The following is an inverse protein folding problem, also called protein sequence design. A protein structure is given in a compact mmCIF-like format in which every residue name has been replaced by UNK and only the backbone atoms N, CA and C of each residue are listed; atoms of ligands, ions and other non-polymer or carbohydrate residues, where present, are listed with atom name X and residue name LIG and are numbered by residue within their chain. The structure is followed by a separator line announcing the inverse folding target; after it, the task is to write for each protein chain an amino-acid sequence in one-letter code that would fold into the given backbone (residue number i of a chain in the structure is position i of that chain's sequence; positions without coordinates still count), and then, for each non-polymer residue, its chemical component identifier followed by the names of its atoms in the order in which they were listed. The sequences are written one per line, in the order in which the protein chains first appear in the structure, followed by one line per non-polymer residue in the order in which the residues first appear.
data_IF_257574949287
#
_entry.id   IF_257574949287
#
_cell.length_a   1.000
_cell.length_b   1.000
_cell.length_c   1.000
_cell.angle_alpha   90.00
_cell.angle_beta   90.00
_cell.angle_gamma   90.00
#
_symmetry.space_group_name_H-M   'P 1'
#
loop_
_entity.id
_entity.type
_entity.pdbx_description
1 polymer ?
#
# COMPACT_ATOMS: atom_id res chain seq x y z
N UNK A 1 8.96 19.82 -5.24
CA UNK A 1 9.50 19.70 -4.05
C UNK A 1 10.07 17.87 -4.27
N UNK A 2 11.48 17.71 -3.97
CA UNK A 2 12.04 16.46 -4.31
C UNK A 2 11.57 15.34 -3.54
N UNK A 3 11.38 14.44 -4.10
CA UNK A 3 10.74 13.58 -3.10
C UNK A 3 12.18 12.45 -2.46
N UNK A 4 13.20 12.62 -3.20
CA UNK A 4 14.38 12.25 -2.31
C UNK A 4 14.94 12.97 -1.42
N UNK A 5 14.84 14.19 -0.74
CA UNK A 5 15.13 14.92 0.35
C UNK A 5 14.43 14.58 1.36
N UNK A 6 13.37 13.89 1.66
CA UNK A 6 12.31 13.85 2.76
C UNK A 6 12.28 12.28 2.97
N UNK A 7 12.77 11.80 2.19
CA UNK A 7 13.08 9.83 2.52
C UNK A 7 14.25 10.03 3.78
N UNK A 8 15.43 10.81 3.54
CA UNK A 8 16.90 11.05 4.59
C UNK A 8 16.77 10.96 5.82
N UNK A 9 15.84 11.25 6.66
CA UNK A 9 15.62 11.04 8.06
C UNK A 9 14.35 10.85 8.66
N UNK A 10 13.61 9.50 8.58
CA UNK A 10 13.01 8.92 9.18
C UNK A 10 13.70 7.33 9.53
N UNK A 11 12.98 7.32 10.79
CA UNK A 11 14.12 6.05 11.06
C UNK A 11 13.18 5.15 10.79
N UNK A 12 12.14 4.77 10.77
CA UNK A 12 11.57 3.89 9.92
C UNK A 12 10.52 4.34 8.11
N UNK A 13 10.58 3.87 7.36
CA UNK A 13 9.94 3.82 6.59
C UNK A 13 9.13 2.86 6.19
N UNK A 14 7.36 2.94 6.44
CA UNK A 14 6.39 2.26 6.07
C UNK A 14 5.76 2.59 4.88
N UNK A 15 5.16 1.95 4.29
CA UNK A 15 4.61 2.15 2.87
C UNK A 15 3.01 1.65 3.27
N UNK A 16 2.35 2.03 2.84
CA UNK A 16 1.01 1.04 2.61
C UNK A 16 0.65 1.77 1.61
N UNK A 17 -0.17 0.38 0.53
CA UNK A 17 -0.48 0.31 -0.85
C UNK A 17 -2.12 -0.28 -0.71
N UNK A 18 -2.85 0.39 -1.52
CA UNK A 18 -4.38 0.08 -0.95
C UNK A 18 -5.17 0.60 -2.48
N UNK A 19 -6.44 0.13 -2.45
CA UNK A 19 -7.57 0.27 -3.46
C UNK A 19 -8.48 1.01 -3.22
N UNK A 20 -8.53 2.03 -3.97
CA UNK A 20 -9.54 2.69 -4.15
C UNK A 20 -10.11 2.63 -5.11
N UNK A 21 -11.88 2.37 -4.79
CA UNK A 21 -12.59 2.92 -6.48
C UNK A 21 -12.62 4.21 -6.56
N UNK A 22 -12.76 4.91 -7.67
CA UNK A 22 -12.63 6.06 -8.84
C UNK A 22 -14.24 6.48 -8.58
N UNK A 23 -15.15 5.43 -8.40
CA UNK A 23 -16.83 5.95 -8.73
C UNK A 23 -17.29 4.92 -7.94
N UNK A 24 -18.07 5.20 -7.00
CA UNK A 24 -18.67 4.11 -6.14
C UNK A 24 -20.16 3.63 -7.00
N UNK A 25 -19.33 2.25 -7.20
CA UNK A 25 -20.75 0.70 -7.69
C UNK A 25 -19.92 0.63 -9.17
N UNK A 26 -19.20 1.68 -9.52
CA UNK A 26 -17.72 0.72 -10.42
C UNK A 26 -16.52 0.37 -10.37
N UNK A 27 -16.38 -0.85 -10.85
CA UNK A 27 -15.21 -1.61 -10.49
C UNK A 27 -13.87 -1.12 -10.93
N UNK A 28 -14.09 0.27 -10.92
CA UNK A 28 -13.19 0.98 -11.48
C UNK A 28 -11.52 1.85 -10.09
N UNK A 29 -11.10 1.21 -10.40
CA UNK A 29 -9.98 1.18 -9.02
C UNK A 29 -8.90 1.77 -9.39
N UNK A 30 -8.55 2.07 -8.48
CA UNK A 30 -6.95 2.91 -8.69
C UNK A 30 -6.26 1.93 -6.99
N UNK A 31 -4.99 2.25 -7.60
CA UNK A 31 -4.20 1.66 -6.31
C UNK A 31 -3.11 3.22 -5.82
N UNK A 32 -3.27 3.37 -4.47
CA UNK A 32 -2.41 4.35 -4.36
C UNK A 32 -1.29 3.78 -2.76
N UNK A 33 -0.15 4.18 -3.22
CA UNK A 33 0.41 4.16 -2.63
C UNK A 33 1.14 5.36 -1.16
N UNK A 34 1.04 5.10 -0.14
CA UNK A 34 1.58 6.55 0.79
C UNK A 34 2.51 5.86 2.13
N UNK A 35 3.17 6.73 2.38
CA UNK A 35 4.11 6.77 3.43
C UNK A 35 2.97 6.84 4.95
N UNK A 36 3.13 6.01 5.46
CA UNK A 36 2.65 5.54 6.63
C UNK A 36 2.71 6.47 7.66
N UNK A 37 3.67 6.89 8.04
CA UNK A 37 4.07 8.14 9.40
C UNK A 37 3.40 9.35 9.62
N UNK A 38 3.92 10.31 8.02
CA UNK A 38 3.56 11.57 7.69
C UNK A 38 1.85 11.72 7.18
N UNK A 39 1.57 9.74 6.52
CA UNK A 39 -0.10 9.94 5.72
C UNK A 39 0.57 10.76 4.26
N UNK A 40 1.79 10.26 3.79
CA UNK A 40 2.07 11.49 2.61
C UNK A 40 1.76 10.56 1.52
N UNK A 41 1.12 10.85 0.55
CA UNK A 41 0.59 10.00 -1.04
C UNK A 41 1.87 10.13 -1.92
N UNK A 42 2.46 8.87 -2.01
CA UNK A 42 3.37 8.57 -2.94
C UNK A 42 3.21 8.76 -4.60
N UNK A 43 2.19 7.74 -4.83
CA UNK A 43 1.69 7.44 -5.97
C UNK A 43 0.51 7.03 -6.40
N UNK A 44 -0.52 7.45 -7.50
CA UNK A 44 -2.14 7.04 -7.73
C UNK A 44 -1.32 6.15 -9.16
N UNK A 45 -1.86 4.65 -9.08
CA UNK A 45 -1.75 4.47 -10.67
C UNK A 45 -2.78 3.65 -11.04
N UNK A 46 -3.31 3.62 -12.12
CA UNK A 46 -4.50 3.20 -12.78
C UNK A 46 -4.92 1.52 -12.80
N UNK A 47 -3.70 1.16 -12.23
CA UNK A 47 -4.26 -0.63 -12.10
C UNK A 47 -4.19 -1.09 -10.70
N UNK A 48 -4.89 -2.16 -11.03
CA UNK A 48 -5.83 -2.78 -9.64
C UNK A 48 -4.80 -3.96 -9.89
N UNK A 49 -3.91 -4.82 -10.57
CA UNK A 49 -3.70 -5.52 -10.89
C UNK A 49 -1.85 -5.95 -10.15
N UNK A 50 -1.89 -6.84 -9.37
CA UNK A 50 -0.56 -7.32 -8.57
C UNK A 50 0.70 -6.97 -9.58
N UNK A 51 1.03 -7.51 -10.49
CA UNK A 51 2.01 -7.62 -11.30
C UNK A 51 2.54 -6.13 -11.93
N UNK A 52 1.09 -5.13 -12.70
CA UNK A 52 1.58 -4.09 -12.76
C UNK A 52 1.89 -2.88 -11.92
N UNK A 53 1.59 -3.21 -10.69
CA UNK A 53 1.84 -2.36 -9.71
C UNK A 53 3.33 -2.80 -9.07
N UNK A 54 3.63 -4.01 -9.07
CA UNK A 54 4.92 -4.83 -8.82
C UNK A 54 5.97 -3.91 -10.00
N UNK A 55 5.66 -4.01 -11.12
CA UNK A 55 6.21 -3.65 -11.98
C UNK A 55 6.60 -1.52 -11.82
N UNK A 56 5.67 -0.65 -11.72
CA UNK A 56 5.60 0.62 -10.57
C UNK A 56 6.57 0.64 -9.92
N UNK A 57 6.28 -0.48 -8.93
CA UNK A 57 7.09 -0.35 -7.66
C UNK A 57 8.43 -0.74 -8.14
N UNK A 58 8.92 -1.72 -8.68
CA UNK A 58 10.58 -1.42 -9.36
C UNK A 58 11.30 -0.20 -10.24
N UNK A 59 10.34 0.11 -10.65
CA UNK A 59 10.85 1.74 -11.24
C UNK A 59 11.37 2.71 -10.24
N UNK A 60 10.89 2.74 -8.98
CA UNK A 60 11.12 3.69 -8.01
C UNK A 60 13.09 3.30 -7.78
N UNK A 61 13.55 3.89 -7.58
CA UNK A 61 15.31 3.74 -7.18
C UNK A 61 15.35 3.31 -5.90
N UNK A 62 16.88 2.34 -6.23
CA UNK A 62 17.23 1.36 -5.37
C UNK A 62 17.37 1.70 -4.12
N UNK A 63 18.34 3.29 -3.66
CA UNK A 63 18.04 3.67 -2.55
C UNK A 63 16.87 4.18 -1.60
N UNK A 64 15.60 4.18 -2.42
CA UNK A 64 13.86 4.38 -1.54
C UNK A 64 13.58 2.85 -1.59
N UNK A 65 13.86 1.96 -2.50
CA UNK A 65 13.45 0.56 -2.12
C UNK A 65 14.13 -0.61 -0.86
N UNK A 66 15.19 -0.52 -0.64
CA UNK A 66 15.96 -0.71 0.44
C UNK A 66 15.50 -0.18 1.79
N UNK A 67 14.95 0.74 1.70
CA UNK A 67 14.80 1.65 3.03
C UNK A 67 13.50 1.02 3.23
N UNK A 68 12.67 0.36 2.67
CA UNK A 68 11.23 -0.14 2.59
C UNK A 68 11.63 -0.99 4.05
N UNK A 69 10.75 -0.93 5.24
CA UNK A 69 11.26 -1.75 6.08
C UNK A 69 9.51 -2.49 6.64
N UNK A 70 8.51 -1.99 6.03
CA UNK A 70 7.25 -2.32 6.35
C UNK A 70 6.63 -2.48 4.70
N UNK A 71 5.61 -3.31 4.49
CA UNK A 71 4.83 -2.72 2.88
C UNK A 71 3.46 -3.25 3.88
N UNK A 72 2.38 -2.40 4.36
CA UNK A 72 0.99 -2.54 4.72
C UNK A 72 0.39 -2.49 3.43
N UNK A 73 -0.57 -3.97 3.00
CA UNK A 73 -1.33 -4.43 1.72
C UNK A 73 -2.88 -4.06 2.60
N UNK A 74 -4.03 -4.16 1.89
CA UNK A 74 -4.91 -4.69 2.07
C UNK A 74 -4.60 -6.02 1.37
N UNK A 75 -5.30 -7.21 1.47
CA UNK A 75 -5.03 -8.32 1.33
C UNK A 75 -4.48 -9.28 0.44
N UNK A 76 -3.84 -8.70 -0.25
CA UNK A 76 -3.22 -9.43 -1.33
C UNK A 76 -1.45 -8.58 -1.85
N UNK A 77 -0.79 -9.82 -1.98
CA UNK A 77 0.85 -9.42 -2.17
C UNK A 77 1.35 -8.86 -1.58
N UNK A 78 2.84 -8.57 -1.43
CA UNK A 78 3.81 -7.95 -0.79
C UNK A 78 5.22 -7.85 -1.58
N UNK A 79 6.01 -6.74 -1.22
CA UNK A 79 7.83 -6.63 -2.08
C UNK A 79 8.35 -8.01 -1.52
N UNK A 80 9.39 -8.00 -2.46
CA UNK A 80 10.28 -8.94 -1.90
C UNK A 80 11.28 -8.34 -0.60
N UNK A 81 11.79 -9.16 0.25
CA UNK A 81 12.25 -8.62 1.61
C UNK A 81 12.15 -7.60 2.24
N UNK A 82 10.41 -7.50 2.20
CA UNK A 82 9.84 -6.65 3.65
C UNK A 82 9.10 -7.42 4.49
N UNK A 83 8.85 -6.82 5.38
CA UNK A 83 7.97 -7.38 6.27
C UNK A 83 6.32 -6.78 5.62
N UNK A 84 5.68 -7.89 5.37
CA UNK A 84 4.58 -7.80 5.20
C UNK A 84 3.45 -7.92 5.95
N UNK A 85 2.59 -6.78 6.10
CA UNK A 85 1.54 -6.38 7.04
C UNK A 85 0.36 -6.29 6.71
N UNK A 86 -0.82 -7.04 7.19
CA UNK A 86 -2.26 -6.63 6.34
C UNK A 86 -2.80 -5.50 7.13
N UNK A 87 -3.24 -4.89 6.69
CA UNK A 87 -4.30 -3.61 6.95
C UNK A 87 -5.48 -4.22 8.22
N UNK A 88 -5.48 -3.49 9.02
CA UNK A 88 -6.38 -4.02 10.12
C UNK A 88 -7.49 -3.46 9.86
N UNK A 89 -7.81 -2.36 9.13
CA UNK A 89 -9.50 -2.16 8.63
C UNK A 89 -10.19 -3.47 7.65
N UNK A 90 -9.14 -3.73 6.68
CA UNK A 90 -9.33 -5.03 5.77
C UNK A 90 -9.53 -6.27 6.57
N UNK A 91 -8.70 -6.75 7.85
CA UNK A 91 -8.69 -7.71 8.44
C UNK A 91 -10.07 -7.59 9.53
N UNK A 92 -10.07 -6.37 10.33
CA UNK A 92 -11.20 -6.52 10.75
C UNK A 92 -13.06 -6.55 10.10
N UNK A 93 -12.64 -6.32 8.49
CA UNK A 93 -13.91 -6.08 7.58
C UNK A 93 -13.96 -7.63 8.06
N UNK A 94 -13.24 -8.95 7.45
CA UNK A 94 -13.39 -10.10 7.24
C UNK A 94 -14.20 -10.80 9.14
N UNK A 95 -13.47 -10.42 9.59
CA UNK A 95 -13.87 -10.42 11.36
C UNK A 95 -15.23 -9.92 11.48
N UNK A 96 -16.02 -9.42 10.83
CA UNK A 96 -17.06 -8.69 11.47
C UNK A 96 -18.33 -9.14 10.45
N UNK A 97 -17.79 -9.84 8.81
CA UNK A 97 -18.70 -10.63 8.26
C UNK A 97 -18.77 -12.13 8.85
N UNK A 98 -17.62 -12.20 9.32
CA UNK A 98 -18.06 -14.18 10.16
C UNK A 98 -18.65 -13.69 11.50
N UNK A 99 -18.61 -12.68 12.23
CA UNK A 99 -19.43 -12.14 13.27
C UNK A 99 -20.94 -12.30 13.16
N UNK A 100 -21.42 -11.47 11.62
CA UNK A 100 -22.47 -11.71 11.38
C UNK A 100 -23.31 -12.62 11.04
N UNK A 101 -22.52 -14.14 10.92
CA UNK A 101 -23.45 -15.23 10.30
C UNK A 101 -23.23 -16.28 11.81
N UNK A 102 -23.25 -15.71 12.87
CA UNK A 102 -23.46 -15.78 14.38
C UNK A 102 -24.22 -15.12 15.28
N UNK A 103 -24.66 -13.75 14.69
CA UNK A 103 -25.77 -13.12 15.44
C UNK A 103 -27.20 -13.23 14.35
#
# INVERSE_FOLDING_TARGET
MNLFLFYATSPKFGISIDKISKRKGHQDFATVVCNIEPGLLLEVTDSHQQKEIIEVLKQQPIEVRERVDEVSVDMWGGLPNTSLVFDRFHVMRLVNEELNTVR
#
